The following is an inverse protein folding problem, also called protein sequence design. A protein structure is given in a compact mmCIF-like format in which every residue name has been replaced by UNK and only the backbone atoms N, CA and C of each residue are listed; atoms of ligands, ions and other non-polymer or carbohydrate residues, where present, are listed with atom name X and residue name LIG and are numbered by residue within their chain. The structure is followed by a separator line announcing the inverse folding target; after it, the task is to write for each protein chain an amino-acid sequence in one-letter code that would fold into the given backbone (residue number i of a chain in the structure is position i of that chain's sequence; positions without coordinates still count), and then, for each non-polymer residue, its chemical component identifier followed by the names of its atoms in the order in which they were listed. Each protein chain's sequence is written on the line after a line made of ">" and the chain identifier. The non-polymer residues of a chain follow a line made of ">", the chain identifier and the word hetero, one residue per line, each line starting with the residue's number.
data_IF_181335695993
#
_entry.id   IF_181335695993
#
_cell.length_a   1.000
_cell.length_b   1.000
_cell.length_c   1.000
_cell.angle_alpha   90.00
_cell.angle_beta   90.00
_cell.angle_gamma   90.00
#
_symmetry.space_group_name_H-M   'P 1'
#
loop_
_entity.id
_entity.type
_entity.pdbx_description
1 polymer ?
#
# COMPACT_ATOMS: atom_id res chain seq x y z
N UNK A 1 7.23 19.94 43.64
CA UNK A 1 6.95 19.25 42.49
C UNK A 1 7.04 17.58 42.68
N UNK A 2 5.69 17.46 43.40
CA UNK A 2 5.27 16.27 43.62
C UNK A 2 4.10 15.49 43.14
N UNK A 3 3.40 16.62 42.42
CA UNK A 3 1.55 16.34 41.89
C UNK A 3 1.71 15.30 40.55
N UNK A 4 2.71 15.12 40.05
CA UNK A 4 2.47 14.46 38.57
C UNK A 4 2.42 13.53 39.09
N UNK A 5 3.49 12.79 39.77
CA UNK A 5 3.88 10.86 39.88
C UNK A 5 2.08 10.23 40.44
N UNK A 6 1.77 11.26 40.92
CA UNK A 6 0.33 10.48 42.41
C UNK A 6 -0.51 10.41 41.40
N UNK A 7 -0.58 11.36 40.38
CA UNK A 7 -2.00 11.63 39.01
C UNK A 7 -1.83 10.47 38.30
N UNK A 8 -0.68 10.35 37.85
CA UNK A 8 -0.19 8.94 36.96
C UNK A 8 -0.66 7.27 37.72
N UNK A 9 -0.29 7.80 38.65
CA UNK A 9 -0.51 5.95 39.59
C UNK A 9 -1.95 5.84 39.99
N UNK A 10 -2.48 6.55 40.28
CA UNK A 10 -4.15 6.73 40.36
C UNK A 10 -4.95 6.53 38.98
N UNK A 11 -4.39 7.30 37.69
CA UNK A 11 -5.59 6.56 36.87
C UNK A 11 -4.61 5.49 36.05
N UNK A 12 -3.17 5.01 36.50
CA UNK A 12 -3.40 3.67 35.94
C UNK A 12 -3.96 2.83 36.83
N UNK A 13 -4.34 3.29 38.42
CA UNK A 13 -4.88 2.12 39.09
C UNK A 13 -6.37 2.32 38.94
N UNK A 14 -7.08 2.82 38.29
CA UNK A 14 -8.24 3.55 37.95
C UNK A 14 -8.65 2.12 36.85
N UNK A 15 -8.23 2.29 35.81
CA UNK A 15 -7.86 1.90 35.00
C UNK A 15 -7.68 0.48 35.27
N UNK A 16 -6.85 -0.10 36.01
CA UNK A 16 -6.60 -1.30 36.71
C UNK A 16 -8.06 -2.08 37.42
N UNK A 17 -8.42 -1.32 37.87
CA UNK A 17 -9.77 -1.39 38.76
C UNK A 17 -10.70 -2.02 38.09
N UNK A 18 -10.73 -1.45 37.04
CA UNK A 18 -12.26 -1.76 35.83
C UNK A 18 -11.39 -2.63 34.57
N UNK A 19 -10.86 -3.70 34.33
CA UNK A 19 -9.60 -3.57 33.37
C UNK A 19 -10.46 -4.03 32.21
N UNK A 20 -11.66 -4.56 32.08
CA UNK A 20 -12.06 -5.13 31.42
C UNK A 20 -13.15 -3.98 30.24
N UNK A 21 -13.53 -3.00 30.78
CA UNK A 21 -14.40 -2.17 30.29
C UNK A 21 -12.94 -1.30 29.74
N UNK A 22 -12.17 -0.60 30.51
CA UNK A 22 -10.97 0.06 30.07
C UNK A 22 -10.53 -0.78 28.36
N UNK A 23 -9.82 -2.08 29.19
CA UNK A 23 -9.38 -2.61 28.06
C UNK A 23 -10.37 -2.61 26.58
N UNK A 24 -11.19 -2.84 26.43
CA UNK A 24 -12.03 -3.00 25.36
C UNK A 24 -12.07 -1.80 24.75
N UNK A 25 -12.22 -0.23 25.60
CA UNK A 25 -12.19 0.89 24.25
C UNK A 25 -10.87 1.04 23.82
N UNK A 26 -9.73 1.07 24.73
CA UNK A 26 -8.61 1.20 24.52
C UNK A 26 -7.86 0.32 23.67
N UNK A 27 -8.69 -1.13 23.25
CA UNK A 27 -8.47 -1.94 22.47
C UNK A 27 -9.30 -1.78 20.68
N UNK A 28 -10.69 -0.93 21.15
CA UNK A 28 -11.29 -0.85 20.07
C UNK A 28 -10.34 0.46 19.35
N UNK A 29 -9.75 1.10 19.41
CA UNK A 29 -8.94 2.69 19.49
C UNK A 29 -8.21 1.94 18.70
N UNK A 30 -7.26 1.47 19.21
CA UNK A 30 -5.79 0.82 19.15
C UNK A 30 -6.48 -0.07 17.80
N UNK A 31 -7.37 -0.86 17.84
CA UNK A 31 -7.42 -1.80 16.56
C UNK A 31 -8.13 -0.56 14.78
N UNK A 32 -9.27 0.35 15.13
CA UNK A 32 -9.26 1.06 14.27
C UNK A 32 -8.19 2.08 13.92
N UNK A 33 -7.57 1.92 14.42
CA UNK A 33 -5.71 3.18 13.63
C UNK A 33 -4.52 1.67 13.09
N UNK A 34 -5.15 0.97 13.97
CA UNK A 34 -4.11 -0.47 13.20
C UNK A 34 -4.64 -0.66 11.96
N UNK A 35 -5.96 -1.06 11.47
CA UNK A 35 -6.60 -1.21 10.55
C UNK A 35 -6.35 -0.26 9.32
N UNK A 36 -6.32 1.16 9.93
CA UNK A 36 -6.39 1.81 8.80
C UNK A 36 -4.98 2.05 7.77
N UNK A 37 -3.93 1.82 9.11
CA UNK A 37 -2.57 1.96 8.62
C UNK A 37 -1.96 0.46 7.98
N UNK A 38 -2.24 -0.48 8.59
CA UNK A 38 -2.01 -2.00 7.70
C UNK A 38 -2.97 -1.63 6.00
N UNK A 39 -4.12 -1.10 5.87
CA UNK A 39 -4.53 -0.71 4.88
C UNK A 39 -3.17 -0.10 3.77
N UNK A 40 -3.31 1.56 4.50
CA UNK A 40 -2.54 1.66 3.72
C UNK A 40 -1.38 1.20 3.11
N UNK A 41 -0.35 1.05 4.35
CA UNK A 41 0.78 -0.21 4.20
C UNK A 41 0.81 -1.21 2.89
N UNK A 42 -0.30 -1.63 3.15
CA UNK A 42 -0.43 -3.00 2.18
C UNK A 42 -0.73 -2.52 1.13
N UNK A 43 -1.18 -1.48 0.25
CA UNK A 43 -1.66 -0.94 -0.69
C UNK A 43 -1.07 -0.04 -1.55
N UNK A 44 -0.02 0.91 -0.39
CA UNK A 44 1.46 1.35 -1.13
C UNK A 44 2.60 0.59 -1.36
N UNK A 45 2.60 -0.46 -0.46
CA UNK A 45 3.84 -1.86 -0.88
C UNK A 45 2.86 -2.50 -1.87
N UNK A 46 1.90 -2.39 -2.15
CA UNK A 46 0.99 -3.48 -3.41
C UNK A 46 1.80 -2.35 -4.59
N UNK A 47 1.16 -1.39 -4.39
CA UNK A 47 1.69 -0.14 -5.65
C UNK A 47 3.06 -0.10 -6.00
N UNK A 48 3.81 -0.26 -5.38
CA UNK A 48 5.80 -0.04 -5.28
C UNK A 48 5.83 -1.77 -6.24
N UNK A 49 5.35 -2.74 -5.33
CA UNK A 49 6.03 -3.49 -5.93
C UNK A 49 5.39 -4.18 -7.60
N UNK A 50 4.16 -3.68 -7.61
CA UNK A 50 3.98 -3.98 -9.15
C UNK A 50 4.41 -2.69 -10.09
N UNK A 51 4.72 -1.38 -9.79
CA UNK A 51 6.04 -0.73 -10.24
C UNK A 51 6.67 -1.60 -10.41
N UNK A 52 7.91 -1.71 -9.55
CA UNK A 52 8.98 -2.81 -10.08
C UNK A 52 8.83 -3.75 -10.78
N UNK A 53 7.94 -4.65 -10.93
CA UNK A 53 7.51 -5.68 -11.45
C UNK A 53 7.36 -4.33 -13.04
N UNK A 54 6.85 -4.14 -13.43
CA UNK A 54 6.29 -3.52 -14.74
C UNK A 54 7.21 -2.44 -14.90
N UNK A 55 8.50 -1.93 -14.19
CA UNK A 55 9.66 -1.23 -14.49
C UNK A 55 10.92 -2.22 -15.51
N UNK A 56 10.33 -3.54 -14.98
CA UNK A 56 11.12 -4.71 -15.70
C UNK A 56 10.53 -5.00 -17.26
N UNK A 57 9.36 -4.82 -17.82
CA UNK A 57 8.94 -4.74 -18.51
C UNK A 57 8.41 -3.32 -19.22
N UNK A 58 8.47 -3.12 -18.72
CA UNK A 58 7.54 -1.51 -19.60
C UNK A 58 7.92 0.07 -19.72
N UNK A 59 9.01 0.11 -19.34
CA UNK A 59 9.15 2.02 -19.55
C UNK A 59 9.90 2.02 -20.65
N UNK A 60 10.81 1.25 -21.29
CA UNK A 60 11.12 1.58 -22.82
C UNK A 60 11.16 0.19 -23.86
N UNK A 61 10.15 -0.32 -23.46
CA UNK A 61 9.62 -1.26 -24.57
C UNK A 61 9.10 -0.86 -25.84
N UNK A 62 9.62 0.15 -26.75
CA UNK A 62 8.81 0.28 -27.71
C UNK A 62 8.10 -1.31 -28.43
N UNK A 63 6.86 -1.85 -28.44
CA UNK A 63 6.47 -3.04 -28.90
C UNK A 63 6.21 -2.25 -30.31
N UNK A 64 7.15 -2.78 -31.49
CA UNK A 64 7.11 -3.01 -32.53
C UNK A 64 6.74 -3.84 -33.21
N UNK A 65 5.47 -4.43 -33.55
CA UNK A 65 5.11 -6.08 -34.61
C UNK A 65 5.50 -5.49 -36.08
N UNK A 66 5.90 -6.36 -36.41
CA UNK A 66 5.27 -5.95 -38.19
C UNK A 66 4.17 -5.94 -38.37
N UNK A 67 3.15 -5.45 -39.03
CA UNK A 67 2.24 -5.10 -39.89
C UNK A 67 2.76 -5.10 -41.15
N UNK A 68 1.66 -5.99 -41.57
CA UNK A 68 1.50 -6.54 -43.74
C UNK A 68 2.20 -5.24 -44.08
N UNK A 69 3.13 -5.20 -45.10
CA UNK A 69 3.84 -4.07 -45.47
C UNK A 69 2.86 -3.36 -46.56
N UNK A 70 2.03 -2.17 -46.05
CA UNK A 70 1.56 -1.53 -46.93
C UNK A 70 1.69 -0.72 -48.08
N UNK A 71 3.15 -0.22 -48.04
CA UNK A 71 3.51 0.18 -49.52
C UNK A 71 4.32 -0.79 -50.35
N UNK A 72 4.46 -0.56 -51.68
CA UNK A 72 5.66 -1.64 -52.57
C UNK A 72 6.36 -0.54 -52.52
N UNK A 73 7.80 -1.18 -51.87
CA UNK A 73 9.14 -0.89 -52.16
C UNK A 73 9.44 -1.87 -53.28
N UNK A 74 10.91 -1.62 -54.12
CA UNK A 74 11.94 -1.80 -55.30
C UNK A 74 11.14 -3.29 -56.08
N UNK A 75 9.52 -3.35 -56.50
CA UNK A 75 9.49 -3.97 -57.19
C UNK A 75 8.25 -4.95 -56.52
N UNK A 76 8.33 -5.16 -55.04
CA UNK A 76 7.84 -5.89 -54.43
C UNK A 76 6.46 -5.28 -54.10
N UNK A 77 5.28 -6.35 -54.24
CA UNK A 77 3.73 -6.08 -54.28
C UNK A 77 3.63 -5.89 -52.68
N UNK A 78 2.75 -5.11 -52.67
CA UNK A 78 2.26 -4.92 -50.89
C UNK A 78 1.86 -6.16 -50.63
N UNK A 79 1.14 -6.15 -49.03
CA UNK A 79 0.44 -7.08 -48.12
C UNK A 79 1.57 -8.46 -47.87
N UNK A 80 3.03 -8.52 -48.08
CA UNK A 80 3.31 -9.57 -47.25
C UNK A 80 3.67 -9.09 -45.56
N UNK A 81 3.32 -10.56 -44.57
CA UNK A 81 4.26 -10.41 -43.43
C UNK A 81 5.22 -10.21 -43.43
#
# INVERSE_FOLDING_TARGET
>A
MKYDIDTWEEIFLTITRNKTRSLLTAFGVFWGIFMLIALIGGGNGMQDMMKANFEGFATNSCFVWPQQTGEAYKGFRKGRW
#
